data_IF_193487014098
#
_entry.id   IF_193487014098
#
_cell.length_a   1.000
_cell.length_b   1.000
_cell.length_c   1.000
_cell.angle_alpha   90.00
_cell.angle_beta   90.00
_cell.angle_gamma   90.00
#
_symmetry.space_group_name_H-M   'P 1'
#
loop_
_entity.id
_entity.type
_entity.pdbx_description
1 polymer ?
#
# COMPACT_ATOMS: atom_id res chain seq x y z
N UNK A 1 -1.23 -16.35 22.86
CA UNK A 1 -1.79 -15.87 22.44
C UNK A 1 -1.60 -15.75 22.08
N UNK A 2 -1.83 -15.54 21.72
CA UNK A 2 -2.40 -15.22 21.40
C UNK A 2 -3.10 -14.94 20.62
N UNK A 3 -2.75 -14.85 20.99
CA UNK A 3 -3.36 -14.08 20.39
C UNK A 3 -3.91 -14.06 20.20
N UNK A 4 -3.73 -14.28 19.69
CA UNK A 4 -4.01 -13.34 19.52
C UNK A 4 -4.60 -13.21 18.76
N UNK A 5 -4.74 -13.50 18.48
CA UNK A 5 -5.23 -13.54 18.15
C UNK A 5 -6.31 -12.64 17.56
N UNK A 6 -6.27 -12.65 17.31
CA UNK A 6 -7.13 -11.90 16.41
C UNK A 6 -7.87 -11.34 16.11
N UNK A 7 -8.26 -11.41 15.74
CA UNK A 7 -9.74 -11.50 15.79
C UNK A 7 -9.78 -10.75 14.55
N UNK A 8 -9.49 -10.27 13.72
CA UNK A 8 -9.58 -9.26 12.59
C UNK A 8 -10.02 -10.35 11.84
N UNK A 9 -11.53 -10.02 10.90
CA UNK A 9 -11.88 -10.09 9.86
C UNK A 9 -11.30 -10.37 9.03
N UNK A 10 -11.45 -11.42 7.69
CA UNK A 10 -11.07 -11.20 6.28
C UNK A 10 -11.64 -9.85 5.77
N UNK A 11 -12.73 -9.42 5.93
CA UNK A 11 -13.27 -8.59 5.65
C UNK A 11 -12.47 -7.10 6.30
N UNK A 12 -12.22 -7.13 7.31
CA UNK A 12 -11.83 -5.61 7.99
C UNK A 12 -10.17 -5.35 7.59
N UNK A 13 -9.74 -7.20 7.10
CA UNK A 13 -8.36 -6.96 6.77
C UNK A 13 -8.29 -6.38 5.63
N UNK A 14 -9.13 -6.51 4.65
CA UNK A 14 -9.62 -6.17 3.41
C UNK A 14 -9.79 -4.43 3.21
N UNK A 15 -10.64 -4.30 4.21
CA UNK A 15 -10.69 -2.73 4.52
C UNK A 15 -9.75 -1.58 4.70
N UNK A 16 -9.04 -2.69 6.11
CA UNK A 16 -7.61 -1.61 6.02
C UNK A 16 -6.59 -1.73 4.94
N UNK A 17 -6.77 -2.60 4.12
CA UNK A 17 -5.53 -2.83 3.23
C UNK A 17 -6.02 -1.87 2.16
N UNK A 18 -7.27 -2.19 1.84
CA UNK A 18 -7.34 -0.94 0.60
C UNK A 18 -7.42 0.50 1.22
N UNK A 19 -7.18 0.59 2.38
CA UNK A 19 -7.45 2.30 2.86
C UNK A 19 -5.82 2.58 2.70
N UNK A 20 -4.70 1.37 2.98
CA UNK A 20 -3.08 1.88 3.15
C UNK A 20 -2.78 1.81 1.41
N UNK A 21 -3.42 0.85 0.82
CA UNK A 21 -3.35 1.28 -0.68
C UNK A 21 -3.79 2.99 -1.26
N UNK A 22 -4.93 2.88 -0.98
CA UNK A 22 -4.97 4.61 -1.42
C UNK A 22 -4.11 5.41 -0.84
N UNK A 23 -4.24 5.10 0.31
CA UNK A 23 -3.25 6.18 1.08
C UNK A 23 -1.04 6.34 0.27
N UNK A 24 -1.38 5.17 0.22
CA UNK A 24 0.08 5.22 -0.61
C UNK A 24 0.22 5.52 -1.80
N UNK A 25 -0.93 5.53 -2.82
CA UNK A 25 -0.67 6.14 -4.07
C UNK A 25 -1.15 7.58 -3.76
N UNK A 26 -1.59 8.12 -3.07
CA UNK A 26 -1.58 9.68 -2.85
C UNK A 26 -0.15 10.03 -2.56
N UNK A 27 0.39 9.24 -1.54
CA UNK A 27 1.88 10.08 -1.18
C UNK A 27 2.50 9.82 -2.33
N UNK A 28 2.37 8.62 -3.46
CA UNK A 28 3.03 8.65 -4.49
C UNK A 28 2.78 10.12 -5.51
N UNK A 29 1.69 10.43 -5.31
CA UNK A 29 1.58 11.94 -6.36
C UNK A 29 1.92 12.87 -5.90
N UNK A 30 1.77 13.16 -4.30
CA UNK A 30 2.46 14.08 -3.62
C UNK A 30 4.07 13.87 -4.03
N UNK A 31 5.00 13.02 -3.71
CA UNK A 31 5.93 12.60 -4.28
C UNK A 31 6.16 13.67 -5.80
N UNK A 32 5.47 12.74 -6.53
CA UNK A 32 5.63 13.64 -8.20
C UNK A 32 5.72 15.06 -7.38
N UNK A 33 4.77 15.88 -7.15
CA UNK A 33 4.25 17.10 -7.48
C UNK A 33 5.75 17.41 -6.67
N UNK A 34 6.38 17.17 -5.66
CA UNK A 34 7.49 17.54 -5.08
C UNK A 34 8.87 16.81 -5.63
N UNK A 35 8.70 16.41 -6.72
CA UNK A 35 9.82 16.05 -7.43
C UNK A 35 10.11 16.89 -8.78
N UNK A 36 8.81 17.21 -9.19
CA UNK A 36 8.51 18.23 -10.47
C UNK A 36 8.56 19.61 -9.98
N UNK A 37 8.68 19.72 -8.94
CA UNK A 37 8.94 21.41 -8.15
C UNK A 37 10.49 21.33 -7.55
N UNK A 38 11.13 20.18 -7.42
CA UNK A 38 12.51 19.89 -7.66
C UNK A 38 12.84 20.60 -5.72
N UNK A 39 11.79 20.43 -5.33
CA UNK A 39 11.86 19.84 -3.92
C UNK A 39 12.50 19.12 -3.51
N UNK A 40 12.75 18.05 -3.83
CA UNK A 40 13.30 16.72 -3.94
C UNK A 40 14.82 16.45 -4.49
N UNK A 41 15.74 15.72 -4.96
CA UNK A 41 16.62 15.26 -5.13
C UNK A 41 15.96 14.17 -5.80
N UNK A 42 16.16 13.77 -7.34
CA UNK A 42 15.94 13.30 -8.68
C UNK A 42 16.72 11.98 -7.80
N UNK A 43 16.90 11.54 -7.69
CA UNK A 43 17.53 10.09 -7.36
C UNK A 43 16.98 9.66 -5.94
N UNK A 44 16.66 10.69 -5.22
CA UNK A 44 15.93 9.76 -3.72
C UNK A 44 14.71 9.96 -4.01
N UNK A 45 14.17 10.72 -5.02
CA UNK A 45 12.15 10.33 -5.15
C UNK A 45 12.63 9.38 -6.27
N UNK A 46 13.01 9.21 -7.07
CA UNK A 46 13.57 7.57 -8.10
C UNK A 46 12.96 6.84 -6.86
N UNK A 47 13.98 6.48 -5.51
CA UNK A 47 14.13 5.79 -5.29
C UNK A 47 13.16 5.45 -4.14
N UNK A 48 12.23 6.38 -3.97
CA UNK A 48 11.45 6.01 -2.61
C UNK A 48 9.76 5.70 -4.08
N UNK A 49 10.03 6.77 -4.85
CA UNK A 49 8.91 6.01 -6.17
C UNK A 49 9.06 4.26 -6.10
N UNK A 50 10.16 3.84 -6.29
CA UNK A 50 10.29 2.61 -6.54
C UNK A 50 9.53 1.37 -5.77
N UNK A 51 9.73 2.19 -3.94
CA UNK A 51 9.86 1.59 -3.22
C UNK A 51 8.43 1.63 -3.35
N UNK A 52 7.82 2.62 -3.28
CA UNK A 52 6.01 2.76 -3.14
C UNK A 52 5.50 1.58 -4.54
N UNK A 53 5.66 1.72 -5.04
CA UNK A 53 5.60 0.72 -6.49
C UNK A 53 5.26 -0.88 -5.62
N UNK A 54 6.65 -1.30 -5.56
CA UNK A 54 7.12 -2.26 -4.59
C UNK A 54 5.53 -2.54 -3.66
N UNK A 55 5.59 -1.91 -2.60
CA UNK A 55 4.46 -1.97 -1.47
C UNK A 55 3.28 -2.09 -1.88
N UNK A 56 2.80 -1.07 -3.13
CA UNK A 56 1.66 -1.19 -4.22
C UNK A 56 1.06 -2.70 -4.74
N UNK A 57 2.24 -3.43 -5.33
CA UNK A 57 2.48 -4.53 -5.83
C UNK A 57 2.06 -5.06 -4.54
N UNK A 58 3.19 -5.50 -3.83
CA UNK A 58 2.36 -6.42 -3.02
C UNK A 58 1.14 -6.28 -2.18
N UNK A 59 0.35 -5.10 -1.79
CA UNK A 59 -0.72 -5.04 -1.26
C UNK A 59 -1.77 -5.41 -2.16
N UNK A 60 -1.53 -5.14 -3.23
CA UNK A 60 -2.20 -5.32 -4.64
C UNK A 60 -2.63 -6.99 -4.64
N UNK A 61 -1.51 -7.70 -4.15
CA UNK A 61 -1.38 -9.22 -4.20
C UNK A 61 -1.92 -9.64 -3.17
N UNK A 62 -1.71 -8.95 -2.04
CA UNK A 62 -2.34 -9.86 -0.85
C UNK A 62 -4.21 -9.92 -0.72
N UNK A 63 -4.21 -8.19 -1.58
CA UNK A 63 -5.84 -8.03 -1.46
C UNK A 63 -6.76 -9.11 -2.00
N UNK A 64 -5.79 -9.61 -3.45
CA UNK A 64 -6.50 -10.51 -4.68
C UNK A 64 -6.44 -11.47 -3.90
N UNK A 65 -5.43 -12.17 -2.62
CA UNK A 65 -5.57 -13.63 -2.66
C UNK A 65 -6.83 -13.73 -1.29
N UNK A 66 -6.70 -12.62 -0.36
CA UNK A 66 -7.74 -12.28 0.74
C UNK A 66 -9.17 -12.25 0.16
N UNK A 67 -9.35 -11.52 -0.77
CA UNK A 67 -10.56 -11.69 -1.86
C UNK A 67 -11.36 -12.72 -2.26
N UNK A 68 -9.64 -13.66 -2.87
CA UNK A 68 -10.13 -14.83 -3.40
C UNK A 68 -10.69 -15.91 -2.20
N UNK A 69 -10.00 -15.76 -1.05
CA UNK A 69 -10.40 -16.92 -0.18
C UNK A 69 -11.98 -16.36 0.17
N UNK A 70 -12.62 -15.37 0.05
CA UNK A 70 -13.80 -14.90 0.93
C UNK A 70 -14.79 -15.49 0.19
N UNK A 71 -14.42 -15.30 -1.11
CA UNK A 71 -15.13 -16.25 -2.42
C UNK A 71 -15.39 -17.44 -2.21
N UNK A 72 -14.53 -18.23 -1.87
CA UNK A 72 -14.69 -19.54 -1.70
C UNK A 72 -15.36 -19.91 -0.72
#
# INVERSE_FOLDING_TARGET
MNETQHPQSDADFLSKASIALKESRKSETWLHMLSDNEYLDLRMSESILHDYARINKILITIIAKVRKGLKE
#
